data_IF_001091670563
#
_entry.id   IF_001091670563
#
_cell.length_a   1.000
_cell.length_b   1.000
_cell.length_c   1.000
_cell.angle_alpha   90.00
_cell.angle_beta   90.00
_cell.angle_gamma   90.00
#
_symmetry.space_group_name_H-M   'P 1'
#
loop_
_entity.id
_entity.type
_entity.pdbx_description
1 polymer ?
#
# COMPACT_ATOMS: atom_id res chain seq x y z
N UNK A 1 -16.67 12.58 -54.38
CA UNK A 1 -17.19 12.59 -52.80
C UNK A 1 -17.07 13.77 -52.87
N UNK A 2 -18.63 14.25 -52.25
CA UNK A 2 -18.79 15.67 -51.93
C UNK A 2 -18.40 16.07 -50.05
N UNK A 3 -17.65 16.87 -50.45
CA UNK A 3 -17.22 17.24 -48.71
C UNK A 3 -17.60 17.91 -48.18
N UNK A 4 -18.41 17.47 -47.58
CA UNK A 4 -19.26 17.85 -45.97
C UNK A 4 -19.03 19.22 -45.74
N UNK A 5 -19.85 19.88 -46.00
CA UNK A 5 -19.65 21.63 -45.78
C UNK A 5 -19.53 21.87 -43.79
N UNK A 6 -18.46 21.73 -43.34
CA UNK A 6 -18.39 21.88 -41.89
C UNK A 6 -18.92 23.63 -41.60
N UNK A 7 -19.68 23.52 -40.41
CA UNK A 7 -20.03 24.68 -40.36
C UNK A 7 -18.93 25.12 -39.18
N UNK A 8 -19.01 26.81 -39.04
CA UNK A 8 -17.34 27.85 -38.99
C UNK A 8 -16.99 27.00 -37.15
N UNK A 9 -18.42 26.99 -36.73
CA UNK A 9 -18.33 27.06 -35.22
C UNK A 9 -19.12 26.08 -35.15
N UNK A 10 -19.29 25.10 -34.10
CA UNK A 10 -20.32 24.32 -33.19
C UNK A 10 -20.78 24.89 -31.69
N UNK A 11 -21.28 25.64 -31.15
CA UNK A 11 -21.48 25.43 -29.61
C UNK A 11 -20.10 26.17 -28.88
N UNK A 12 -19.45 27.52 -29.46
CA UNK A 12 -17.89 27.69 -29.56
C UNK A 12 -16.48 26.91 -29.67
N UNK A 13 -17.23 25.90 -30.35
CA UNK A 13 -15.90 24.94 -31.00
C UNK A 13 -15.50 24.90 -32.71
N UNK A 14 -14.19 24.95 -32.75
CA UNK A 14 -14.00 25.04 -34.49
C UNK A 14 -13.77 23.59 -34.43
N UNK A 15 -14.57 23.14 -35.25
CA UNK A 15 -14.67 21.62 -36.16
C UNK A 15 -12.99 21.65 -36.87
N UNK A 16 -12.34 20.57 -36.87
CA UNK A 16 -11.20 20.34 -37.38
C UNK A 16 -11.20 18.91 -37.93
N UNK A 17 -11.83 18.94 -39.12
CA UNK A 17 -11.52 17.62 -39.93
C UNK A 17 -10.14 17.05 -40.12
N UNK A 18 -10.01 16.02 -40.20
CA UNK A 18 -9.39 14.87 -40.48
C UNK A 18 -9.55 13.69 -41.27
N UNK A 19 -8.43 13.86 -42.06
CA UNK A 19 -8.68 12.11 -42.98
C UNK A 19 -7.69 11.40 -42.66
N UNK A 20 -8.30 10.41 -42.48
CA UNK A 20 -7.68 8.65 -42.30
C UNK A 20 -7.56 8.19 -43.51
N UNK A 21 -8.62 8.15 -44.43
CA UNK A 21 -8.55 7.39 -45.87
C UNK A 21 -9.37 8.34 -46.62
N UNK A 22 -8.91 8.16 -47.97
CA UNK A 22 -10.13 8.67 -48.88
C UNK A 22 -11.33 8.81 -48.93
N UNK A 23 -12.00 7.73 -48.02
CA UNK A 23 -13.58 7.73 -47.62
C UNK A 23 -13.88 7.73 -46.17
N UNK A 24 -12.86 7.87 -45.23
CA UNK A 24 -13.61 8.32 -43.71
C UNK A 24 -12.82 9.48 -43.56
N UNK A 25 -13.54 10.77 -42.93
CA UNK A 25 -13.00 11.44 -42.30
C UNK A 25 -13.67 11.47 -41.08
N UNK A 26 -12.70 11.70 -39.82
CA UNK A 26 -12.95 12.36 -38.61
C UNK A 26 -13.06 13.10 -38.06
N UNK A 27 -13.89 13.86 -37.43
CA UNK A 27 -14.05 15.84 -37.09
C UNK A 27 -13.81 15.79 -35.65
N UNK A 28 -12.40 16.72 -35.19
CA UNK A 28 -12.45 16.80 -33.92
C UNK A 28 -12.87 18.09 -33.51
N UNK A 29 -13.16 18.85 -32.44
CA UNK A 29 -13.46 19.85 -31.99
C UNK A 29 -12.81 20.57 -30.77
N UNK A 30 -12.07 21.86 -31.62
CA UNK A 30 -11.08 22.70 -31.02
C UNK A 30 -11.52 23.52 -30.35
N UNK A 31 -11.28 24.13 -28.72
CA UNK A 31 -11.84 25.51 -28.43
C UNK A 31 -10.75 25.70 -27.38
N UNK A 32 -10.32 26.98 -27.22
CA UNK A 32 -9.54 27.80 -26.58
C UNK A 32 -9.79 27.12 -24.84
N UNK A 33 -8.73 26.88 -24.21
CA UNK A 33 -9.05 26.37 -22.57
C UNK A 33 -9.66 27.53 -21.75
N UNK A 34 -10.94 27.29 -21.48
CA UNK A 34 -10.94 28.52 -20.18
C UNK A 34 -10.73 27.78 -18.83
N UNK A 35 -9.84 27.56 -18.29
CA UNK A 35 -9.51 26.67 -17.16
C UNK A 35 -10.37 27.33 -15.80
N UNK A 36 -10.66 26.69 -14.75
CA UNK A 36 -11.40 27.00 -13.44
C UNK A 36 -10.16 27.75 -12.61
N UNK A 37 -10.28 28.72 -12.12
CA UNK A 37 -9.03 29.74 -11.54
C UNK A 37 -8.53 29.23 -10.50
N UNK A 38 -8.79 27.70 -9.90
CA UNK A 38 -8.63 27.03 -8.96
C UNK A 38 -7.82 25.63 -10.18
N UNK A 39 -6.41 25.34 -9.51
CA UNK A 39 -5.69 24.61 -10.54
C UNK A 39 -6.34 23.04 -9.72
N UNK A 40 -6.31 22.12 -10.74
CA UNK A 40 -6.49 20.76 -10.79
C UNK A 40 -5.54 19.89 -9.85
N UNK A 41 -5.81 19.70 -8.93
CA UNK A 41 -4.51 18.52 -8.35
C UNK A 41 -4.52 17.38 -8.97
N UNK A 42 -3.81 17.02 -9.75
CA UNK A 42 -3.32 15.22 -10.29
C UNK A 42 -3.87 14.39 -9.01
N UNK A 43 -4.37 12.75 -9.34
CA UNK A 43 -4.35 11.89 -8.73
C UNK A 43 -2.83 11.70 -7.37
N UNK A 44 -1.59 12.35 -8.09
CA UNK A 44 -0.48 11.82 -7.06
C UNK A 44 -0.14 13.42 -6.85
N UNK A 45 -1.15 14.48 -6.77
CA UNK A 45 -1.66 15.77 -5.66
C UNK A 45 -0.26 16.75 -6.26
N UNK A 46 -0.07 16.48 -7.39
CA UNK A 46 0.91 17.47 -7.79
C UNK A 46 -0.54 18.36 -8.49
N UNK A 47 -0.55 19.84 -8.81
CA UNK A 47 -1.14 20.61 -9.06
C UNK A 47 -0.46 20.95 -10.78
N UNK A 48 -1.43 20.15 -11.56
CA UNK A 48 -1.32 20.46 -13.15
C UNK A 48 -1.93 21.96 -13.86
N UNK A 49 -0.97 22.83 -13.12
CA UNK A 49 -1.14 24.54 -14.07
C UNK A 49 -1.38 24.27 -15.61
N UNK A 50 -2.53 24.12 -16.23
CA UNK A 50 -2.87 24.70 -17.42
C UNK A 50 -3.23 25.97 -18.02
N UNK A 51 -2.16 26.19 -18.25
CA UNK A 51 -2.06 27.90 -18.77
C UNK A 51 -3.55 28.17 -19.96
N UNK A 52 -4.36 29.25 -19.34
CA UNK A 52 -5.08 29.24 -20.21
C UNK A 52 -5.01 30.14 -21.75
N UNK A 53 -3.88 30.57 -21.70
CA UNK A 53 -3.52 31.92 -22.61
C UNK A 53 -2.45 30.80 -23.71
N UNK A 54 -2.25 29.64 -23.65
CA UNK A 54 -1.53 28.41 -24.40
C UNK A 54 -1.80 26.76 -24.38
N UNK A 55 -3.28 26.86 -24.25
CA UNK A 55 -3.93 25.32 -23.93
C UNK A 55 -5.30 25.35 -24.90
N UNK A 56 -5.26 24.12 -25.25
CA UNK A 56 -6.21 23.91 -26.14
C UNK A 56 -6.84 22.90 -25.71
N UNK A 57 -8.41 23.06 -25.52
CA UNK A 57 -8.81 22.06 -25.41
C UNK A 57 -9.24 21.04 -26.77
N UNK A 58 -9.59 19.74 -26.39
CA UNK A 58 -10.13 18.98 -27.77
C UNK A 58 -10.95 17.74 -26.95
N UNK A 59 -11.73 17.73 -27.85
CA UNK A 59 -13.12 17.16 -27.85
C UNK A 59 -13.20 16.28 -28.68
N UNK A 60 -13.69 15.01 -28.93
CA UNK A 60 -13.72 13.80 -29.62
C UNK A 60 -12.34 13.17 -30.30
N UNK A 61 -11.50 13.11 -29.45
CA UNK A 61 -10.01 12.55 -29.86
C UNK A 61 -10.22 11.08 -30.33
N UNK A 62 -9.24 11.12 -31.23
CA UNK A 62 -9.53 9.11 -32.08
C UNK A 62 -9.22 8.47 -30.79
N UNK A 63 -9.38 7.20 -31.11
CA UNK A 63 -8.71 6.18 -30.29
C UNK A 63 -7.01 5.64 -30.06
N UNK A 64 -6.79 6.07 -31.11
CA UNK A 64 -5.49 5.83 -31.71
C UNK A 64 -4.89 6.88 -30.84
N UNK A 65 -5.40 8.10 -30.79
CA UNK A 65 -4.21 9.56 -30.13
C UNK A 65 -3.44 9.20 -29.59
N UNK A 66 -1.85 9.61 -29.79
CA UNK A 66 -0.74 9.60 -28.48
C UNK A 66 -0.40 11.11 -28.66
N UNK A 67 0.59 11.03 -27.80
CA UNK A 67 1.05 12.78 -27.68
C UNK A 67 1.95 12.49 -29.42
N UNK A 68 2.74 11.82 -29.47
CA UNK A 68 3.42 11.74 -30.95
C UNK A 68 2.57 12.03 -32.03
N UNK A 69 1.44 11.48 -32.55
CA UNK A 69 0.39 11.66 -33.36
C UNK A 69 -0.87 13.58 -33.25
N UNK A 70 -1.26 13.65 -31.85
CA UNK A 70 -1.56 15.10 -31.89
C UNK A 70 -0.39 16.02 -32.04
N UNK A 71 1.20 16.02 -31.40
CA UNK A 71 2.20 16.76 -31.73
C UNK A 71 2.65 16.83 -33.36
N UNK A 72 2.49 15.88 -33.56
CA UNK A 72 2.42 16.10 -35.77
C UNK A 72 1.53 16.92 -36.28
N UNK A 73 0.34 16.37 -35.80
CA UNK A 73 -0.83 17.15 -35.88
C UNK A 73 -0.61 18.61 -35.93
N UNK A 74 -0.40 19.29 -34.81
CA UNK A 74 -0.77 20.53 -34.20
C UNK A 74 0.88 21.11 -34.86
N UNK A 75 1.93 20.32 -35.10
CA UNK A 75 3.18 20.76 -36.24
C UNK A 75 3.11 22.18 -36.58
N UNK A 76 2.03 22.02 -37.37
CA UNK A 76 2.18 23.35 -38.36
C UNK A 76 1.44 24.61 -37.77
N UNK A 77 0.65 24.42 -36.72
CA UNK A 77 0.19 25.15 -35.88
C UNK A 77 1.24 25.98 -34.61
N UNK A 78 2.22 25.07 -34.36
CA UNK A 78 3.38 25.91 -33.48
C UNK A 78 3.87 24.26 -32.78
N UNK A 79 5.10 24.85 -32.03
CA UNK A 79 5.56 23.58 -30.80
C UNK A 79 4.76 23.03 -29.71
N UNK A 80 4.35 22.21 -29.89
CA UNK A 80 3.55 21.66 -28.45
C UNK A 80 4.51 20.84 -27.52
N UNK A 81 4.31 21.42 -26.17
CA UNK A 81 4.69 21.58 -24.87
C UNK A 81 4.90 20.12 -24.27
N UNK A 82 3.35 19.90 -24.53
CA UNK A 82 2.53 18.61 -23.30
C UNK A 82 1.23 18.53 -23.85
N UNK A 83 0.79 17.22 -24.28
CA UNK A 83 -0.32 16.51 -24.23
C UNK A 83 -0.46 15.94 -22.86
N UNK A 84 -2.57 15.97 -23.17
CA UNK A 84 -2.49 16.11 -21.50
C UNK A 84 -4.07 15.23 -21.61
N UNK A 85 -4.25 13.85 -21.85
CA UNK A 85 -5.27 13.31 -21.88
C UNK A 85 -6.46 12.69 -20.69
N UNK A 86 -7.84 13.86 -20.81
CA UNK A 86 -8.28 13.45 -19.74
C UNK A 86 -9.57 12.25 -19.25
N UNK A 87 -8.66 11.45 -18.32
CA UNK A 87 -9.46 9.93 -17.91
C UNK A 87 -8.40 8.63 -18.30
N UNK A 88 -7.10 9.02 -18.47
CA UNK A 88 -5.89 8.68 -18.40
C UNK A 88 -5.27 8.33 -16.79
N UNK A 89 -5.49 9.08 -15.85
CA UNK A 89 -5.13 9.36 -14.05
C UNK A 89 -5.66 7.82 -13.75
N UNK A 90 -6.89 7.20 -14.47
CA UNK A 90 -7.65 6.42 -13.90
C UNK A 90 -7.29 4.81 -14.33
N UNK A 91 -6.24 4.47 -15.14
CA UNK A 91 -6.22 3.27 -16.36
C UNK A 91 -4.64 3.07 -15.80
N UNK A 92 -3.78 4.00 -15.40
CA UNK A 92 -2.27 3.82 -15.08
C UNK A 92 -2.09 3.66 -13.71
N UNK A 93 -2.98 2.59 -13.00
CA UNK A 93 -1.95 1.61 -12.15
C UNK A 93 -1.76 0.84 -12.56
N UNK A 94 0.00 1.08 -12.94
CA UNK A 94 1.02 0.64 -12.59
C UNK A 94 0.73 0.02 -11.08
N UNK A 95 0.42 -1.08 -10.84
CA UNK A 95 0.33 -1.31 -9.87
C UNK A 95 1.77 -1.11 -8.87
N UNK A 96 1.96 -0.02 -8.47
CA UNK A 96 2.48 0.50 -7.36
C UNK A 96 2.23 -0.64 -6.01
N UNK A 97 3.53 -1.01 -6.10
CA UNK A 97 3.83 -2.46 -4.98
C UNK A 97 3.57 -1.82 -3.78
N UNK A 98 2.63 -2.10 -3.73
CA UNK A 98 1.80 -1.96 -2.25
C UNK A 98 2.58 -2.96 -1.29
N UNK A 99 3.18 -2.17 -0.44
CA UNK A 99 3.62 -2.62 0.72
C UNK A 99 2.52 -3.29 1.75
N UNK A 100 1.77 -4.52 0.88
CA UNK A 100 0.81 -4.47 1.85
C UNK A 100 1.65 -5.16 2.93
N UNK A 101 2.04 -4.37 4.21
CA UNK A 101 2.25 -4.76 5.46
C UNK A 101 1.22 -5.57 6.00
N UNK A 102 1.12 -7.08 5.50
CA UNK A 102 0.71 -8.10 5.92
C UNK A 102 1.70 -8.43 7.19
N UNK A 103 1.59 -7.83 8.21
CA UNK A 103 2.30 -8.23 9.54
C UNK A 103 2.09 -9.57 9.57
N UNK A 104 2.18 -10.71 9.39
CA UNK A 104 2.51 -11.67 9.53
C UNK A 104 3.26 -12.49 10.32
N UNK A 105 3.04 -12.49 11.92
CA UNK A 105 3.84 -12.79 12.76
C UNK A 105 4.03 -14.33 12.39
N UNK A 106 5.11 -14.55 11.86
CA UNK A 106 5.70 -15.29 11.42
C UNK A 106 6.62 -16.35 12.87
N UNK A 107 5.92 -16.70 13.42
CA UNK A 107 6.13 -17.42 14.61
C UNK A 107 6.97 -18.84 14.23
N UNK A 108 8.67 -18.09 14.48
CA UNK A 108 10.34 -19.04 14.12
C UNK A 108 9.19 -20.10 15.15
N UNK A 109 8.85 -21.33 14.18
CA UNK A 109 9.17 -22.71 14.62
C UNK A 109 11.05 -23.07 15.18
N UNK A 110 11.32 -22.97 16.10
CA UNK A 110 12.45 -23.63 16.33
C UNK A 110 12.73 -25.30 15.79
N UNK A 111 13.39 -25.65 14.60
CA UNK A 111 13.68 -26.81 14.59
C UNK A 111 15.70 -26.70 15.32
N UNK A 112 15.07 -27.73 16.46
CA UNK A 112 16.02 -28.11 17.12
C UNK A 112 17.14 -29.09 16.24
N UNK A 113 18.30 -28.47 15.49
CA UNK A 113 18.98 -29.33 14.92
C UNK A 113 20.42 -29.55 16.04
N UNK A 114 20.17 -30.65 16.81
CA UNK A 114 21.49 -30.95 17.71
C UNK A 114 22.99 -30.29 17.40
N UNK A 115 23.67 -29.42 17.45
CA UNK A 115 25.05 -29.52 16.98
C UNK A 115 25.73 -30.01 18.44
N UNK A 116 26.84 -31.34 18.63
CA UNK A 116 28.02 -31.70 19.27
C UNK A 116 28.87 -31.05 18.91
N UNK A 117 29.84 -30.45 19.83
CA UNK A 117 30.04 -29.69 20.85
C UNK A 117 31.98 -30.45 20.05
N UNK A 118 32.16 -30.05 19.31
CA UNK A 118 33.98 -31.06 18.96
C UNK A 118 34.94 -29.40 19.12
N UNK A 119 35.66 -29.34 19.55
CA UNK A 119 36.77 -28.40 19.90
C UNK A 119 38.01 -28.91 19.46
N UNK A 120 38.10 -28.99 18.13
CA UNK A 120 39.34 -28.10 17.43
C UNK A 120 39.46 -27.81 16.01
N UNK A 121 39.52 -26.68 15.79
CA UNK A 121 40.48 -26.23 14.29
C UNK A 121 40.62 -24.93 14.30
N UNK A 122 41.68 -24.67 14.18
CA UNK A 122 42.55 -23.32 14.71
C UNK A 122 41.96 -22.49 13.05
N UNK A 123 42.54 -21.26 13.64
CA UNK A 123 41.86 -19.87 13.00
C UNK A 123 42.31 -19.64 11.59
N UNK A 124 42.13 -20.41 10.54
CA UNK A 124 41.95 -20.25 9.01
C UNK A 124 41.97 -18.61 8.13
N UNK A 125 42.69 -18.15 8.19
CA UNK A 125 42.92 -17.11 7.12
C UNK A 125 41.46 -16.54 6.31
N UNK A 126 40.59 -15.77 7.28
CA UNK A 126 39.27 -14.62 6.73
C UNK A 126 39.79 -14.59 4.87
N UNK A 127 39.64 -15.24 4.16
CA UNK A 127 39.11 -15.16 2.45
C UNK A 127 38.46 -13.81 2.64
N UNK A 128 38.64 -12.64 2.12
CA UNK A 128 37.69 -11.88 1.65
C UNK A 128 36.85 -11.81 1.29
N UNK A 129 35.49 -12.19 0.95
CA UNK A 129 34.39 -12.70 0.47
C UNK A 129 34.10 -11.70 -0.38
N UNK A 130 33.76 -11.63 -1.70
CA UNK A 130 33.21 -10.64 -2.24
C UNK A 130 32.05 -10.23 -1.60
N UNK A 131 31.05 -8.83 -1.71
CA UNK A 131 30.91 -8.50 -1.43
C UNK A 131 29.56 -9.01 -2.15
N UNK A 132 28.34 -9.80 -1.70
CA UNK A 132 27.30 -10.47 -2.62
C UNK A 132 26.74 -9.22 -3.39
N UNK A 133 26.46 -9.58 -4.41
CA UNK A 133 25.62 -9.03 -5.90
C UNK A 133 24.68 -9.43 -5.13
N UNK A 134 23.34 -8.11 -5.52
CA UNK A 134 21.87 -8.13 -5.33
C UNK A 134 21.54 -9.39 -6.81
N UNK A 135 20.66 -10.35 -6.36
CA UNK A 135 20.46 -10.93 -7.97
C UNK A 135 19.76 -9.97 -8.67
N UNK A 136 19.57 -10.03 -9.95
CA UNK A 136 18.99 -8.99 -10.45
C UNK A 136 17.85 -9.99 -11.33
N UNK A 137 16.60 -9.31 -10.81
CA UNK A 137 14.87 -9.98 -11.64
C UNK A 137 15.20 -9.93 -13.10
N UNK A 138 15.03 -10.81 -13.73
CA UNK A 138 14.84 -10.86 -14.80
C UNK A 138 13.18 -10.48 -15.15
N UNK A 139 12.84 -9.35 -15.94
CA UNK A 139 12.19 -9.25 -16.03
C UNK A 139 10.96 -10.04 -17.66
N UNK A 140 9.70 -9.78 -17.25
CA UNK A 140 8.98 -10.32 -18.23
C UNK A 140 9.18 -9.68 -19.53
N UNK A 141 8.97 -10.37 -20.64
CA UNK A 141 9.12 -9.66 -22.28
C UNK A 141 7.68 -8.98 -22.20
N UNK A 142 8.01 -7.38 -21.96
CA UNK A 142 7.03 -6.62 -22.34
C UNK A 142 7.39 -6.00 -23.80
N UNK A 143 6.25 -5.98 -24.75
CA UNK A 143 6.04 -5.20 -26.13
C UNK A 143 6.16 -4.11 -25.88
N UNK A 144 6.19 -2.82 -26.25
CA UNK A 144 5.59 -1.28 -25.89
C UNK A 144 4.79 -1.65 -27.05
N UNK A 145 3.31 -1.82 -27.00
CA UNK A 145 2.20 -1.08 -27.78
C UNK A 145 1.22 -0.34 -27.56
N UNK A 146 0.95 0.11 -28.89
CA UNK A 146 -0.06 1.53 -28.68
C UNK A 146 -0.92 1.33 -27.67
N UNK A 147 -0.96 2.28 -26.65
CA UNK A 147 -2.14 2.60 -25.88
C UNK A 147 -3.23 2.95 -26.65
N UNK A 148 -4.31 2.06 -27.12
CA UNK A 148 -5.74 2.74 -27.32
C UNK A 148 -6.55 3.31 -26.27
N UNK A 149 -7.47 4.53 -26.46
CA UNK A 149 -8.43 5.36 -25.60
C UNK A 149 -9.56 4.66 -26.17
N UNK A 150 -10.61 5.44 -25.15
CA UNK A 150 -11.79 5.17 -25.38
C UNK A 150 -12.29 6.26 -26.32
N UNK A 151 -13.31 5.77 -27.29
CA UNK A 151 -13.85 6.71 -28.22
C UNK A 151 -14.41 7.82 -28.07
N UNK A 152 -14.49 9.19 -28.45
CA UNK A 152 -14.76 10.39 -28.12
C UNK A 152 -14.31 11.03 -26.85
N UNK A 153 -12.77 10.95 -26.89
CA UNK A 153 -12.27 11.09 -25.65
C UNK A 153 -11.66 13.05 -25.47
N UNK A 154 -11.26 13.09 -24.45
CA UNK A 154 -10.72 14.57 -24.41
C UNK A 154 -9.67 14.70 -24.24
N UNK A 155 -8.79 15.83 -24.80
CA UNK A 155 -7.29 16.34 -24.46
C UNK A 155 -7.15 17.52 -24.07
N UNK A 156 -6.14 18.18 -23.61
CA UNK A 156 -5.66 19.26 -23.18
C UNK A 156 -4.05 19.63 -24.27
N UNK A 157 -4.16 20.06 -25.10
CA UNK A 157 -2.98 20.43 -25.57
C UNK A 157 -2.44 21.86 -24.99
N UNK A 158 -0.92 21.52 -24.71
CA UNK A 158 -0.20 22.53 -24.08
C UNK A 158 0.46 23.04 -25.13
N UNK A 159 0.72 24.21 -25.78
CA UNK A 159 1.70 24.89 -26.54
C UNK A 159 2.44 25.58 -25.98
N UNK A 160 3.88 25.83 -26.57
CA UNK A 160 5.07 26.53 -26.15
C UNK A 160 4.75 28.07 -26.25
N UNK A 161 4.41 28.43 -27.10
CA UNK A 161 3.77 29.71 -27.57
C UNK A 161 2.51 30.36 -27.20
N UNK A 162 1.99 31.37 -27.03
CA UNK A 162 0.59 31.73 -27.47
C UNK A 162 -0.13 32.13 -28.89
N UNK A 163 1.13 32.55 -29.57
CA UNK A 163 0.15 32.62 -30.66
C UNK A 163 0.08 31.17 -31.59
N UNK A 164 0.31 30.18 -30.90
CA UNK A 164 -0.05 28.86 -31.85
C UNK A 164 -1.28 28.42 -31.59
N UNK A 165 -1.92 28.68 -30.11
CA UNK A 165 -3.34 28.60 -29.93
C UNK A 165 -4.15 29.22 -30.55
N UNK A 166 -4.06 30.71 -31.51
CA UNK A 166 -4.64 31.51 -32.55
C UNK A 166 -4.32 30.58 -33.36
N UNK A 167 -3.22 29.93 -34.05
CA UNK A 167 -3.15 29.41 -35.70
C UNK A 167 -4.01 27.75 -35.51
N UNK A 168 -4.01 27.31 -33.90
CA UNK A 168 -4.56 26.17 -34.43
C UNK A 168 -6.39 26.20 -34.08
N UNK A 169 -6.70 26.87 -33.71
CA UNK A 169 -8.16 27.54 -33.63
C UNK A 169 -8.72 28.03 -35.18
N UNK A 170 -7.49 28.48 -35.69
CA UNK A 170 -7.94 28.53 -37.32
C UNK A 170 -8.26 27.45 -37.87
N UNK A 171 -10.22 27.40 -38.36
CA UNK A 171 -10.37 26.28 -39.28
C UNK A 171 -9.69 26.29 -40.37
N UNK A 172 -9.36 24.77 -40.69
CA UNK A 172 -8.36 24.84 -41.83
C UNK A 172 -8.95 24.24 -43.00
N UNK A 173 -8.98 24.88 -44.48
CA UNK A 173 -9.15 24.73 -45.28
C UNK A 173 -9.67 23.62 -46.45
N UNK A 174 -8.81 22.85 -45.65
CA UNK A 174 -8.56 21.16 -46.24
C UNK A 174 -8.61 19.95 -45.34
N UNK A 175 -9.16 18.99 -45.31
CA UNK A 175 -9.10 18.11 -44.04
C UNK A 175 -7.68 17.81 -43.83
N UNK A 176 -6.78 17.78 -42.97
CA UNK A 176 -5.44 17.39 -42.48
C UNK A 176 -5.29 15.43 -42.70
N UNK A 177 -4.56 14.95 -43.44
CA UNK A 177 -4.12 13.68 -43.06
C UNK A 177 -4.06 13.38 -41.49
N UNK A 178 -4.06 12.31 -41.05
CA UNK A 178 -3.87 12.05 -39.52
C UNK A 178 -2.63 11.44 -39.72
N UNK A 179 -1.54 11.60 -38.97
CA UNK A 179 -0.61 11.30 -38.84
C UNK A 179 -0.39 9.97 -38.08
N UNK A 180 -0.49 8.64 -39.04
CA UNK A 180 -0.67 7.52 -38.79
C UNK A 180 0.85 6.89 -38.95
N UNK A 181 1.66 6.06 -37.60
CA UNK A 181 2.78 4.81 -37.71
C UNK A 181 2.63 4.00 -38.36
N UNK A 182 2.88 3.84 -39.48
CA UNK A 182 3.05 2.34 -40.47
C UNK A 182 3.99 1.42 -39.47
N UNK A 183 4.99 1.70 -38.49
CA UNK A 183 5.79 1.12 -38.13
C UNK A 183 5.01 -0.13 -36.72
N UNK A 184 4.18 0.73 -36.28
CA UNK A 184 3.13 0.26 -35.32
C UNK A 184 2.22 -0.54 -35.69
N UNK A 185 1.87 -1.53 -35.29
CA UNK A 185 1.26 -2.55 -35.64
C UNK A 185 -1.02 -1.67 -35.09
N UNK A 186 -1.77 -1.67 -36.41
CA UNK A 186 -2.84 -1.41 -36.01
C UNK A 186 -3.76 -2.23 -36.06
N UNK A 187 -4.81 -1.90 -35.70
CA UNK A 187 -6.14 -3.05 -35.76
C UNK A 187 -5.67 -4.59 -35.43
N UNK A 188 -6.02 -5.02 -36.49
CA UNK A 188 -6.05 -6.67 -35.91
C UNK A 188 -4.37 -6.95 -35.61
N UNK A 189 -3.44 -6.31 -36.21
CA UNK A 189 -2.18 -6.80 -36.10
C UNK A 189 -1.83 -6.17 -34.63
N UNK A 190 -2.16 -5.01 -34.08
CA UNK A 190 -2.19 -5.24 -33.12
C UNK A 190 -2.72 -6.16 -32.23
N UNK A 191 -4.02 -6.25 -32.02
CA UNK A 191 -4.40 -7.16 -31.10
C UNK A 191 -4.05 -8.37 -31.32
N UNK A 192 -3.38 -9.14 -32.22
CA UNK A 192 -2.38 -10.24 -32.55
C UNK A 192 -1.34 -9.98 -31.72
N UNK A 193 -0.59 -9.34 -31.68
CA UNK A 193 0.73 -8.73 -30.99
C UNK A 193 0.53 -8.63 -29.16
N UNK A 194 -0.76 -7.88 -28.76
CA UNK A 194 -1.36 -7.89 -27.58
C UNK A 194 -1.63 -9.52 -26.77
N UNK A 195 -1.93 -10.09 -27.91
CA UNK A 195 -2.65 -11.31 -27.54
C UNK A 195 -1.34 -12.46 -27.30
N UNK A 196 -0.70 -12.24 -28.07
CA UNK A 196 0.77 -13.00 -28.28
C UNK A 196 1.57 -12.70 -26.84
N UNK A 197 1.66 -11.14 -26.82
CA UNK A 197 2.39 -10.52 -24.60
C UNK A 197 1.86 -10.50 -24.18
N UNK A 198 0.43 -10.87 -23.84
CA UNK A 198 -0.09 -11.60 -22.77
C UNK A 198 0.41 -13.13 -22.34
N UNK A 199 0.51 -13.74 -23.18
CA UNK A 199 1.03 -15.16 -23.47
C UNK A 199 2.72 -15.62 -23.21
N UNK A 200 3.46 -14.93 -22.51
CA UNK A 200 4.72 -15.32 -22.80
C UNK A 200 5.00 -16.93 -22.54
N UNK A 201 6.42 -17.69 -23.37
CA UNK A 201 6.32 -19.05 -22.89
C UNK A 201 7.01 -19.17 -21.25
N UNK A 202 6.42 -20.39 -21.43
CA UNK A 202 6.72 -21.02 -19.60
C UNK A 202 8.28 -20.93 -19.03
N UNK A 203 8.63 -21.09 -20.11
CA UNK A 203 10.87 -20.96 -19.49
C UNK A 203 10.70 -19.37 -19.37
N UNK A 204 10.24 -18.34 -19.85
CA UNK A 204 10.44 -17.04 -19.49
C UNK A 204 9.62 -16.54 -17.82
N UNK A 205 8.92 -16.98 -18.31
CA UNK A 205 8.42 -16.86 -16.99
C UNK A 205 8.63 -17.37 -15.63
N UNK A 206 8.99 -18.67 -15.84
CA UNK A 206 10.15 -19.39 -14.96
C UNK A 206 11.53 -18.78 -14.49
N UNK A 207 11.61 -18.45 -15.66
CA UNK A 207 12.89 -17.45 -15.08
C UNK A 207 13.11 -16.24 -14.30
N UNK A 208 12.05 -15.73 -14.43
CA UNK A 208 11.41 -14.51 -13.69
C UNK A 208 11.05 -14.84 -12.34
N UNK A 209 10.15 -15.70 -12.36
CA UNK A 209 9.92 -16.31 -10.72
C UNK A 209 11.00 -16.81 -10.28
N UNK A 210 11.68 -17.51 -11.05
CA UNK A 210 12.98 -17.89 -10.19
C UNK A 210 14.27 -16.56 -9.66
N UNK A 211 14.33 -15.82 -10.15
CA UNK A 211 14.85 -14.68 -10.24
C UNK A 211 14.06 -13.60 -9.51
N UNK A 212 13.10 -13.53 -8.84
CA UNK A 212 12.17 -12.60 -8.25
C UNK A 212 12.47 -13.75 -7.17
N UNK A 213 12.07 -14.50 -6.57
CA UNK A 213 12.68 -15.63 -5.25
C UNK A 213 13.63 -15.31 -4.84
N UNK A 214 14.71 -15.49 -5.93
CA UNK A 214 16.45 -15.26 -5.29
C UNK A 214 16.55 -13.87 -4.85
N UNK A 215 15.75 -12.80 -5.59
CA UNK A 215 15.89 -11.62 -4.95
C UNK A 215 15.70 -11.24 -3.46
N UNK A 216 14.16 -12.08 -3.17
CA UNK A 216 13.34 -12.04 -1.99
C UNK A 216 14.14 -12.30 -0.76
N UNK A 217 14.63 -13.91 -1.29
CA UNK A 217 15.52 -14.12 -0.30
C UNK A 217 16.90 -13.28 0.27
N UNK A 218 17.40 -13.24 -0.85
CA UNK A 218 18.25 -11.68 -0.83
C UNK A 218 18.50 -10.95 0.37
N UNK A 219 17.50 -10.31 0.14
CA UNK A 219 16.87 -9.20 0.52
C UNK A 219 15.80 -9.93 2.10
N UNK A 220 15.32 -10.68 2.21
CA UNK A 220 15.35 -11.53 3.58
C UNK A 220 16.33 -11.74 4.72
N UNK A 221 17.54 -12.19 3.77
CA UNK A 221 18.66 -12.63 4.26
C UNK A 221 19.06 -11.17 4.94
N UNK A 222 19.21 -10.45 3.83
CA UNK A 222 19.98 -8.86 4.76
C UNK A 222 19.41 -8.66 5.51
N UNK A 223 17.96 -8.32 5.51
CA UNK A 223 17.26 -7.84 6.82
C UNK A 223 17.77 -8.67 7.94
N UNK A 224 17.38 -10.21 8.13
CA UNK A 224 18.15 -11.20 8.84
C UNK A 224 19.48 -10.79 9.90
N UNK A 225 20.80 -10.39 8.63
CA UNK A 225 21.90 -10.13 8.70
C UNK A 225 21.50 -8.64 9.76
N UNK A 226 21.09 -7.67 9.14
CA UNK A 226 21.09 -6.19 10.08
C UNK A 226 20.23 -6.26 11.49
N UNK A 227 19.34 -7.15 11.42
CA UNK A 227 18.63 -7.43 12.77
C UNK A 227 19.42 -8.34 13.23
N UNK A 228 20.03 -9.47 13.47
CA UNK A 228 21.53 -9.87 14.09
C UNK A 228 22.61 -8.88 14.23
N UNK A 229 22.97 -7.82 13.67
CA UNK A 229 24.24 -7.16 14.23
C UNK A 229 23.19 -6.08 15.22
N UNK A 230 22.06 -5.56 15.01
CA UNK A 230 21.44 -4.89 15.69
C UNK A 230 21.31 -5.49 17.48
N UNK A 231 21.22 -6.88 17.02
CA UNK A 231 21.11 -8.09 18.54
C UNK A 231 22.32 -7.51 19.33
N UNK A 232 23.49 -7.45 18.66
CA UNK A 232 24.91 -7.54 19.51
C UNK A 232 25.24 -6.51 20.02
N UNK A 233 25.44 -4.96 19.22
CA UNK A 233 25.78 -3.42 19.52
C UNK A 233 24.74 -2.12 20.21
N UNK A 234 24.97 -2.11 21.34
CA UNK A 234 24.07 -1.41 21.51
C UNK A 234 24.31 0.12 21.42
N UNK A 235 23.18 0.10 20.32
CA UNK A 235 22.81 1.35 19.56
C UNK A 235 22.53 2.96 20.40
N UNK A 236 23.35 3.45 20.30
CA UNK A 236 23.90 4.86 21.65
C UNK A 236 22.89 5.69 20.34
N UNK A 237 21.98 6.55 20.72
CA UNK A 237 21.82 8.01 20.28
C UNK A 237 22.36 8.92 20.47
N UNK A 238 22.42 10.21 19.92
CA UNK A 238 23.33 11.06 19.51
C UNK A 238 22.97 11.47 21.50
N UNK A 239 22.11 11.74 22.22
CA UNK A 239 22.30 12.36 23.39
C UNK A 239 23.05 11.10 24.46
N UNK A 240 23.54 10.17 24.16
CA UNK A 240 24.43 9.42 24.82
C UNK A 240 23.22 7.87 25.34
N UNK A 241 21.88 7.93 25.12
CA UNK A 241 20.84 6.82 25.92
C UNK A 241 21.01 5.69 24.68
N UNK A 242 21.01 4.32 25.20
CA UNK A 242 21.21 2.87 24.38
C UNK A 242 19.85 2.61 24.37
N UNK A 243 19.74 1.94 23.32
CA UNK A 243 18.10 1.50 23.14
C UNK A 243 18.07 0.08 23.25
N UNK A 244 17.56 0.09 24.39
CA UNK A 244 17.29 -1.31 24.88
C UNK A 244 16.01 -2.51 23.96
N UNK A 245 17.15 -2.88 23.44
CA UNK A 245 16.84 -3.90 21.93
C UNK A 245 16.66 -5.25 22.95
N UNK A 246 15.77 -6.15 22.73
CA UNK A 246 15.59 -7.54 23.16
C UNK A 246 16.89 -8.63 22.70
N UNK A 247 17.58 -9.48 23.46
CA UNK A 247 18.84 -9.94 23.09
C UNK A 247 18.63 -11.39 23.27
N UNK A 248 18.80 -11.89 22.23
CA UNK A 248 19.14 -13.07 22.24
C UNK A 248 17.84 -14.15 22.85
N UNK A 249 17.29 -15.76 22.64
CA UNK A 249 16.25 -16.52 22.61
C UNK A 249 15.68 -16.30 24.20
N UNK A 250 16.36 -15.99 24.96
CA UNK A 250 16.12 -15.70 26.63
C UNK A 250 15.27 -14.02 27.17
N UNK A 251 14.89 -13.52 25.88
CA UNK A 251 14.49 -12.20 26.29
C UNK A 251 15.33 -11.62 27.46
N UNK A 252 16.20 -11.14 27.56
CA UNK A 252 17.80 -10.57 27.79
C UNK A 252 18.25 -9.90 27.34
N UNK A 253 18.16 -8.04 27.53
CA UNK A 253 18.85 -7.32 27.01
C UNK A 253 20.42 -7.46 27.17
N UNK A 254 21.21 -6.85 25.88
CA UNK A 254 22.82 -6.79 25.78
C UNK A 254 23.22 -6.15 26.89
N UNK A 255 23.77 -6.80 27.80
CA UNK A 255 24.67 -6.04 29.07
C UNK A 255 23.68 -6.39 30.42
N UNK A 256 22.68 -6.89 30.54
CA UNK A 256 22.70 -7.38 32.12
C UNK A 256 21.07 -7.62 32.64
N UNK A 257 20.88 -8.92 33.25
CA UNK A 257 19.72 -9.57 33.88
C UNK A 257 17.93 -8.77 33.68
N UNK A 258 17.80 -7.72 33.02
CA UNK A 258 16.50 -7.33 33.24
C UNK A 258 15.85 -7.65 32.13
N UNK A 259 14.70 -8.44 32.51
CA UNK A 259 13.64 -9.17 31.22
C UNK A 259 12.94 -8.17 31.17
N UNK A 260 12.88 -8.14 29.06
CA UNK A 260 12.23 -7.60 28.00
C UNK A 260 10.83 -7.78 28.17
N UNK A 261 9.44 -7.34 28.86
CA UNK A 261 8.16 -8.17 28.55
C UNK A 261 7.68 -7.53 27.38
N UNK A 262 7.16 -8.52 26.87
CA UNK A 262 6.51 -8.10 25.37
C UNK A 262 5.15 -7.48 25.65
N UNK A 263 4.87 -6.76 26.47
CA UNK A 263 2.96 -6.66 26.31
C UNK A 263 3.11 -4.90 26.59
N UNK A 264 2.51 -3.92 25.19
CA UNK A 264 2.21 -3.13 24.88
C UNK A 264 2.57 -1.71 26.00
N UNK A 265 3.72 -1.37 25.92
CA UNK A 265 3.76 -0.19 26.81
C UNK A 265 2.93 1.20 26.25
N UNK A 266 1.81 0.94 25.38
CA UNK A 266 0.61 2.10 24.87
C UNK A 266 -0.85 1.65 25.62
N UNK A 267 -1.18 0.81 25.99
CA UNK A 267 -2.47 0.66 27.00
C UNK A 267 -2.50 1.26 28.27
N UNK A 268 -1.59 2.05 28.51
CA UNK A 268 -2.01 2.80 29.79
C UNK A 268 -2.15 4.45 30.05
N UNK A 269 -1.55 4.57 28.66
CA UNK A 269 -2.13 6.19 28.78
C UNK A 269 -3.22 6.79 28.30
N UNK A 270 -4.48 6.28 28.43
CA UNK A 270 -5.74 6.68 28.08
C UNK A 270 -6.96 5.71 29.08
N UNK A 271 -6.93 6.37 30.53
CA UNK A 271 -7.95 6.70 31.51
C UNK A 271 -7.23 6.41 32.61
N UNK A 272 -6.88 7.64 33.06
CA UNK A 272 -6.01 7.80 34.48
C UNK A 272 -6.92 9.59 35.07
N UNK A 273 -7.01 10.07 34.43
CA UNK A 273 -8.11 11.26 35.24
C UNK A 273 -8.21 10.77 36.59
N UNK A 274 -7.20 10.98 37.64
CA UNK A 274 -7.73 10.40 39.06
C UNK A 274 -6.87 10.41 40.04
N UNK A 275 -5.75 11.45 40.68
CA UNK A 275 -5.14 11.25 42.01
C UNK A 275 -6.13 10.80 42.72
N UNK A 276 -5.76 10.08 43.11
CA UNK A 276 -5.51 9.71 44.89
C UNK A 276 -4.96 8.25 45.34
N UNK A 277 -3.63 8.85 46.15
CA UNK A 277 -2.89 8.17 46.98
C UNK A 277 -2.63 6.71 47.18
N UNK A 278 -1.24 6.37 46.68
CA UNK A 278 -0.63 5.21 47.37
C UNK A 278 -0.93 4.49 48.87
N UNK A 279 -1.34 3.18 49.07
CA UNK A 279 -1.07 2.44 49.86
C UNK A 279 -0.85 1.40 49.07
N UNK A 280 0.56 1.00 50.05
CA UNK A 280 1.24 -0.42 49.12
C UNK A 280 -0.17 -1.68 49.40
N UNK A 281 -0.38 -2.11 48.51
CA UNK A 281 -1.19 -3.43 48.55
C UNK A 281 -0.16 -4.64 48.14
N UNK A 282 -0.42 -5.33 50.01
CA UNK A 282 -0.11 -6.50 49.62
C UNK A 282 -0.52 -7.62 48.85
N UNK A 283 0.05 -8.32 48.07
CA UNK A 283 -0.38 -9.07 47.39
C UNK A 283 -1.73 -9.46 47.26
N UNK A 284 -2.80 -8.95 46.76
CA UNK A 284 -4.27 -9.40 46.76
C UNK A 284 -4.40 -10.80 46.28
N UNK A 285 -3.64 -12.08 47.12
CA UNK A 285 -4.63 -13.24 46.86
C UNK A 285 -5.70 -12.99 46.62
N UNK A 286 -6.05 -13.24 45.17
CA UNK A 286 -7.79 -13.29 45.05
C UNK A 286 -8.41 -14.67 45.60
N UNK A 287 -9.04 -14.39 46.52
CA UNK A 287 -9.94 -15.06 47.47
C UNK A 287 -11.42 -15.81 46.71
N UNK A 288 -11.23 -17.40 46.47
CA UNK A 288 -11.87 -17.92 45.61
C UNK A 288 -11.59 -18.35 43.78
N UNK A 289 -10.19 -18.39 44.10
CA UNK A 289 -9.71 -18.87 42.97
C UNK A 289 -9.28 -20.37 42.68
N UNK A 290 -8.65 -20.55 43.77
CA UNK A 290 -8.53 -22.43 44.29
C UNK A 290 -9.30 -23.15 44.23
N UNK A 291 -9.93 -24.40 43.93
CA UNK A 291 -10.93 -25.27 44.51
C UNK A 291 -10.58 -25.84 45.74
N UNK A 292 -9.71 -25.81 46.53
CA UNK A 292 -9.46 -25.95 48.08
C UNK A 292 -9.83 -24.58 48.73
N UNK A 293 -9.84 -23.54 47.84
CA UNK A 293 -10.33 -22.25 48.76
C UNK A 293 -12.06 -22.04 49.04
N UNK A 294 -12.42 -22.52 48.11
CA UNK A 294 -14.32 -23.18 47.48
C UNK A 294 -14.37 -24.30 48.36
N UNK A 295 -13.61 -25.13 48.87
CA UNK A 295 -13.80 -26.08 49.33
C UNK A 295 -14.30 -26.18 50.96
N UNK A 296 -13.00 -25.44 51.80
CA UNK A 296 -12.54 -24.52 52.85
C UNK A 296 -13.92 -23.68 53.13
N UNK A 297 -14.27 -22.85 52.33
CA UNK A 297 -14.97 -21.82 52.50
C UNK A 297 -16.50 -23.06 52.91
N UNK A 298 -17.06 -23.67 52.00
CA UNK A 298 -18.25 -24.99 52.41
C UNK A 298 -17.98 -25.66 53.39
N UNK A 299 -16.92 -25.96 54.09
CA UNK A 299 -16.82 -26.92 55.68
C UNK A 299 -17.00 -25.75 56.52
N UNK A 300 -16.65 -24.74 56.25
CA UNK A 300 -16.80 -23.50 57.52
C UNK A 300 -18.28 -22.64 57.36
N UNK A 301 -18.91 -22.89 56.34
CA UNK A 301 -20.27 -22.59 56.35
C UNK A 301 -20.84 -23.78 56.90
N UNK A 302 -20.55 -25.40 56.54
CA UNK A 302 -20.99 -26.16 57.39
C UNK A 302 -21.28 -25.88 58.73
N UNK A 303 -19.77 -26.07 59.76
CA UNK A 303 -19.63 -25.79 61.03
C UNK A 303 -20.15 -24.72 61.38
N UNK A 304 -20.82 -22.86 60.77
CA UNK A 304 -21.20 -22.11 61.56
C UNK A 304 -22.64 -22.68 61.63
N UNK A 305 -23.27 -23.11 60.60
CA UNK A 305 -24.18 -23.66 60.74
C UNK A 305 -24.70 -24.73 61.26
N UNK A 306 -24.12 -25.78 62.03
CA UNK A 306 -23.80 -26.63 62.86
C UNK A 306 -23.75 -26.06 64.59
N UNK A 307 -23.43 -25.17 64.52
CA UNK A 307 -23.09 -24.60 66.04
C UNK A 307 -24.30 -23.28 65.88
N UNK A 308 -24.62 -22.99 65.51
CA UNK A 308 -26.31 -21.86 65.49
C UNK A 308 -27.27 -22.60 65.25
N UNK A 309 -27.49 -24.00 64.68
CA UNK A 309 -28.57 -25.03 65.24
C UNK A 309 -28.24 -25.56 66.88
N UNK A 310 -27.29 -25.45 67.08
CA UNK A 310 -26.95 -26.16 68.54
C UNK A 310 -27.32 -24.66 69.31
N UNK A 311 -26.96 -23.66 69.08
CA UNK A 311 -27.07 -22.65 69.96
C UNK A 311 -28.74 -22.42 69.85
N UNK A 312 -29.54 -22.42 68.73
CA UNK A 312 -31.06 -22.11 68.63
C UNK A 312 -31.83 -23.33 69.43
N UNK A 313 -31.43 -24.48 69.25
CA UNK A 313 -31.86 -25.72 70.00
C UNK A 313 -31.62 -25.34 71.47
N UNK A 314 -30.26 -25.27 71.66
CA UNK A 314 -30.24 -24.59 73.39
C UNK A 314 -31.42 -23.48 73.80
N UNK A 315 -31.37 -22.57 73.16
CA UNK A 315 -32.50 -21.19 72.98
C UNK A 315 -34.11 -22.15 73.32
N UNK A 316 -34.07 -22.83 71.91
CA UNK A 316 -35.75 -23.21 72.62
C UNK A 316 -35.27 -24.12 73.84
N UNK A 317 -34.53 -25.03 74.15
CA UNK A 317 -35.08 -25.72 75.03
C UNK A 317 -34.94 -24.78 76.49
N UNK A 318 -34.43 -23.60 76.57
CA UNK A 318 -34.72 -22.32 77.71
C UNK A 318 -35.97 -21.93 77.52
N UNK A 319 -36.17 -21.79 76.26
CA UNK A 319 -37.35 -21.48 76.68
C UNK A 319 -38.56 -22.05 75.97
N UNK A 320 -38.66 -23.58 76.48
CA UNK A 320 -39.34 -24.68 76.83
C UNK A 320 -39.19 -24.75 78.38
N UNK A 321 -38.42 -24.59 79.16
CA UNK A 321 -37.55 -24.55 79.98
C UNK A 321 -38.63 -23.51 80.86
N UNK A 322 -38.56 -22.50 80.38
CA UNK A 322 -39.30 -21.41 80.94
C UNK A 322 -40.57 -21.09 80.63
N UNK A 323 -41.53 -22.04 79.90
CA UNK A 323 -43.18 -22.06 79.42
C UNK A 323 -43.55 -20.93 78.65
N UNK A 324 -42.62 -20.37 78.03
CA UNK A 324 -42.80 -19.19 77.28
C UNK A 324 -42.32 -19.72 75.70
N UNK A 325 -42.41 -20.80 75.31
CA UNK A 325 -42.34 -21.15 73.80
C UNK A 325 -43.51 -21.23 73.57
N UNK A 326 -43.87 -20.50 72.29
CA UNK A 326 -44.80 -21.16 71.31
C UNK A 326 -44.67 -21.31 69.94
N UNK A 327 -45.09 -22.34 69.25
CA UNK A 327 -44.70 -22.71 68.13
C UNK A 327 -44.84 -22.56 66.92
N UNK A 328 -46.34 -22.14 66.93
CA UNK A 328 -46.73 -20.97 65.56
C UNK A 328 -47.79 -20.30 66.92
#
# INVERSE_FOLDING_TARGET
MAQAVLPFSVAGFTPIPVSYSDSSTHVLYARAHTGPKKPKTDSKGKAVVLPEDRTLFLVNVPPDATERELTLFFKSSGTVEKVLFVGDAEETDEPSDGESDSDEEQEAAESDAGSDEDANERPRKKRKKGRAVAPQVVPLPSRPLRTFRRTGGRAHVVFLDASSLARALTPPTKPKPWPTDTSVPLGLAHYTALYASLRPPLDTVKAHADTWMAHFDFEEAKKKQESKYKKGEAIVDEDGFTLVARGGAYGKTLGGDVGVASKKFQNQQQNGGGKRNRKKNDKKEKEGFYSFQIHEKRRKELMDLKKKWEEDKANVEKLKQSRKFKPY
#
